data_IF_683106579904
#
_entry.id   IF_683106579904
#
_cell.length_a   1.000
_cell.length_b   1.000
_cell.length_c   1.000
_cell.angle_alpha   90.00
_cell.angle_beta   90.00
_cell.angle_gamma   90.00
#
_symmetry.space_group_name_H-M   'P 1'
#
loop_
_entity.id
_entity.type
_entity.pdbx_description
1 polymer ?
#
# COMPACT_ATOMS: atom_id res chain seq x y z
N UNK A 1 -25.99 -19.47 -37.32
CA UNK A 1 -24.89 -18.12 -36.49
C UNK A 1 -23.77 -17.80 -37.10
N UNK A 2 -22.64 -18.56 -37.46
CA UNK A 2 -21.29 -18.31 -37.63
C UNK A 2 -21.26 -16.89 -38.78
N UNK A 3 -22.25 -17.37 -39.54
CA UNK A 3 -22.51 -16.70 -41.50
C UNK A 3 -23.22 -15.42 -40.81
N UNK A 4 -24.23 -15.11 -40.01
CA UNK A 4 -24.78 -13.88 -39.73
C UNK A 4 -23.94 -12.78 -39.08
N UNK A 5 -23.10 -13.35 -38.05
CA UNK A 5 -22.19 -12.62 -37.47
C UNK A 5 -20.82 -11.93 -38.60
N UNK A 6 -20.74 -12.87 -38.74
CA UNK A 6 -19.34 -12.30 -40.27
C UNK A 6 -19.99 -11.32 -41.51
N UNK A 7 -21.12 -11.20 -41.63
CA UNK A 7 -21.61 -9.77 -41.99
C UNK A 7 -21.44 -8.50 -41.63
N UNK A 8 -21.15 -8.48 -40.25
CA UNK A 8 -21.18 -7.50 -39.67
C UNK A 8 -19.77 -6.85 -38.79
N UNK A 9 -19.19 -8.09 -39.07
CA UNK A 9 -17.68 -7.94 -38.46
C UNK A 9 -16.54 -8.07 -39.37
N UNK A 10 -16.72 -8.37 -40.98
CA UNK A 10 -16.01 -8.69 -41.58
C UNK A 10 -15.56 -9.96 -41.92
N UNK A 11 -15.29 -10.86 -43.10
CA UNK A 11 -14.59 -11.57 -43.24
C UNK A 11 -13.59 -12.62 -42.94
N UNK A 12 -12.94 -11.68 -42.61
CA UNK A 12 -11.35 -11.39 -42.40
C UNK A 12 -10.78 -11.79 -41.49
N UNK A 13 -11.50 -11.03 -40.33
CA UNK A 13 -11.63 -10.90 -38.67
C UNK A 13 -12.31 -12.32 -38.51
N UNK A 14 -13.11 -13.13 -38.88
CA UNK A 14 -13.67 -14.48 -38.54
C UNK A 14 -13.19 -15.27 -38.99
N UNK A 15 -11.95 -15.11 -40.37
CA UNK A 15 -11.17 -15.95 -40.64
C UNK A 15 -10.32 -16.09 -39.55
N UNK A 16 -9.59 -15.34 -39.19
CA UNK A 16 -8.38 -14.84 -38.30
C UNK A 16 -8.34 -15.54 -36.99
N UNK A 17 -9.92 -14.85 -36.64
CA UNK A 17 -10.39 -15.77 -35.05
C UNK A 17 -10.76 -16.87 -35.15
N UNK A 18 -11.26 -17.74 -36.24
CA UNK A 18 -10.89 -19.16 -36.15
C UNK A 18 -9.54 -20.21 -36.53
N UNK A 19 -9.16 -19.51 -37.22
CA UNK A 19 -7.49 -19.62 -37.39
C UNK A 19 -6.63 -19.67 -35.74
N UNK A 20 -6.69 -18.48 -35.14
CA UNK A 20 -6.37 -18.40 -33.75
C UNK A 20 -7.00 -19.77 -33.06
N UNK A 21 -8.45 -19.79 -32.94
CA UNK A 21 -8.82 -20.84 -32.22
C UNK A 21 -8.32 -22.38 -32.90
N UNK A 22 -8.23 -22.23 -33.74
CA UNK A 22 -7.69 -23.98 -34.35
C UNK A 22 -6.22 -24.03 -34.05
N UNK A 23 -5.67 -23.09 -34.25
CA UNK A 23 -4.07 -23.03 -33.59
C UNK A 23 -3.91 -23.10 -31.83
N UNK A 24 -4.91 -22.48 -31.32
CA UNK A 24 -5.19 -22.61 -29.88
C UNK A 24 -6.06 -23.64 -29.63
N UNK A 25 -6.19 -24.68 -30.25
CA UNK A 25 -6.84 -26.17 -30.05
C UNK A 25 -6.09 -27.18 -29.29
N UNK A 26 -6.87 -27.61 -28.50
CA UNK A 26 -5.96 -28.23 -27.17
C UNK A 26 -4.94 -27.88 -26.15
N UNK A 27 -4.46 -26.70 -26.36
CA UNK A 27 -3.50 -25.83 -25.34
C UNK A 27 -4.63 -25.61 -23.99
N UNK A 28 -5.51 -25.69 -24.14
CA UNK A 28 -6.79 -25.14 -23.07
C UNK A 28 -6.65 -26.07 -21.79
N UNK A 29 -6.11 -27.39 -21.85
CA UNK A 29 -6.36 -28.10 -20.62
C UNK A 29 -4.55 -27.84 -20.36
N UNK A 30 -3.50 -27.50 -20.70
CA UNK A 30 -2.59 -27.66 -20.35
C UNK A 30 -2.05 -26.07 -19.88
N UNK A 31 -3.16 -25.09 -19.90
CA UNK A 31 -2.90 -23.85 -19.64
C UNK A 31 -3.83 -24.17 -18.14
N UNK A 32 -5.10 -24.98 -17.89
CA UNK A 32 -5.87 -24.62 -16.68
C UNK A 32 -4.79 -25.91 -16.23
N UNK A 33 -3.89 -26.87 -15.89
CA UNK A 33 -3.02 -27.08 -15.05
C UNK A 33 -2.01 -26.47 -14.82
N UNK A 34 -1.31 -25.69 -15.75
CA UNK A 34 -0.41 -24.55 -14.76
C UNK A 34 -0.99 -23.70 -14.59
N UNK A 35 -2.19 -23.22 -14.08
CA UNK A 35 -2.74 -22.10 -13.48
C UNK A 35 -3.21 -22.61 -12.02
N UNK A 36 -3.35 -24.29 -12.02
CA UNK A 36 -4.11 -25.05 -10.82
C UNK A 36 -2.18 -25.32 -10.30
N UNK A 37 -1.64 -25.57 -10.52
CA UNK A 37 0.04 -25.51 -10.26
C UNK A 37 0.18 -24.16 -9.45
N UNK A 38 0.39 -23.11 -10.55
CA UNK A 38 0.76 -21.59 -9.78
C UNK A 38 -0.30 -21.58 -8.47
N UNK A 39 -1.93 -21.90 -8.68
CA UNK A 39 -2.72 -21.41 -7.45
C UNK A 39 -2.10 -22.18 -6.10
N UNK A 40 -1.48 -23.56 -6.34
CA UNK A 40 -1.15 -24.52 -5.34
C UNK A 40 0.50 -23.84 -4.82
N UNK A 41 0.83 -23.50 -5.92
CA UNK A 41 2.39 -22.98 -5.33
C UNK A 41 2.17 -21.58 -4.16
N UNK A 42 0.84 -20.41 -4.79
CA UNK A 42 0.60 -19.37 -3.77
C UNK A 42 -0.20 -19.60 -2.58
N UNK A 43 -0.72 -20.79 -2.41
CA UNK A 43 -1.54 -21.21 -0.97
C UNK A 43 -0.49 -21.98 -0.62
N UNK A 44 0.70 -22.81 -1.12
CA UNK A 44 1.41 -23.42 -0.75
C UNK A 44 2.02 -22.45 1.00
N UNK A 45 2.09 -23.45 2.10
CA UNK A 45 2.75 -23.05 3.35
C UNK A 45 3.64 -22.35 3.75
N UNK A 46 4.42 -22.37 2.36
CA UNK A 46 5.92 -21.80 2.38
C UNK A 46 5.79 -20.39 1.56
N UNK A 47 4.66 -20.45 1.14
CA UNK A 47 4.40 -18.74 0.32
C UNK A 47 3.45 -17.52 1.46
N UNK A 48 4.09 -16.19 1.70
CA UNK A 48 3.71 -15.43 1.97
C UNK A 48 3.32 -14.02 1.61
N UNK A 49 2.36 -13.35 2.16
CA UNK A 49 1.93 -12.02 1.40
C UNK A 49 2.33 -11.13 2.09
N UNK A 50 3.35 -9.74 1.33
CA UNK A 50 3.23 -8.48 1.89
C UNK A 50 2.60 -7.66 1.27
N UNK A 51 1.74 -7.14 2.17
CA UNK A 51 0.73 -5.92 1.70
C UNK A 51 1.66 -4.75 1.63
N UNK A 52 1.76 -4.06 0.20
CA UNK A 52 2.71 -2.76 0.41
C UNK A 52 1.38 -1.93 -0.22
N UNK A 53 1.51 -0.72 0.28
CA UNK A 53 0.39 0.28 0.47
C UNK A 53 1.38 2.04 0.48
N UNK A 54 0.44 2.61 0.07
CA UNK A 54 0.93 4.55 0.19
C UNK A 54 -0.12 4.68 1.46
N UNK A 55 0.23 5.67 2.34
CA UNK A 55 -1.05 6.74 3.15
C UNK A 55 -2.04 7.23 2.54
N UNK A 56 -2.99 6.86 1.40
CA UNK A 56 -3.59 7.33 0.77
C UNK A 56 -5.14 6.38 0.66
N UNK A 57 -5.92 6.98 0.65
CA UNK A 57 -7.75 6.86 0.77
C UNK A 57 -7.55 5.34 -0.11
N UNK A 58 -7.56 5.91 -1.69
CA UNK A 58 -7.44 4.95 -2.76
C UNK A 58 -7.00 3.67 -2.55
N UNK A 59 -5.52 3.66 -2.26
CA UNK A 59 -4.94 2.67 -1.71
C UNK A 59 -4.62 1.96 -1.02
N UNK A 60 -5.43 2.81 0.62
CA UNK A 60 -5.85 2.17 1.63
C UNK A 60 -6.56 1.21 1.57
N UNK A 61 -7.75 1.89 1.11
CA UNK A 61 -8.96 0.65 0.60
C UNK A 61 -8.52 -0.38 -0.67
N UNK A 62 -7.75 0.02 -1.26
CA UNK A 62 -7.50 -1.34 -2.13
C UNK A 62 -6.45 -2.49 -1.21
N UNK A 63 -6.09 -2.11 -0.85
CA UNK A 63 -5.49 -2.60 0.35
C UNK A 63 -5.74 -3.90 1.48
N UNK A 64 -7.06 -3.19 1.71
CA UNK A 64 -7.66 -3.69 2.61
C UNK A 64 -8.49 -4.57 2.06
N UNK A 65 -8.97 -4.02 0.80
CA UNK A 65 -9.73 -5.23 -0.06
C UNK A 65 -9.08 -6.48 -0.40
N UNK A 66 -7.60 -6.16 -0.79
CA UNK A 66 -7.06 -6.95 -1.01
C UNK A 66 -6.58 -7.78 -0.17
N UNK A 67 -6.43 -7.77 1.44
CA UNK A 67 -5.98 -8.00 2.43
C UNK A 67 -7.48 -9.09 2.78
N UNK A 68 -8.31 -8.77 2.84
CA UNK A 68 -9.55 -9.56 2.74
C UNK A 68 -9.33 -10.48 2.01
N UNK A 69 -9.53 -10.35 0.78
CA UNK A 69 -9.43 -11.49 -0.14
C UNK A 69 -8.19 -12.52 -0.41
N UNK A 70 -7.23 -12.36 0.54
CA UNK A 70 -6.10 -13.27 1.09
C UNK A 70 -6.66 -14.00 1.92
N UNK A 71 -7.15 -13.76 2.95
CA UNK A 71 -8.12 -14.25 4.47
C UNK A 71 -9.07 -15.14 3.44
N UNK A 72 -9.78 -15.20 2.47
CA UNK A 72 -11.20 -15.15 2.26
C UNK A 72 -10.30 -16.83 1.27
N UNK A 73 -9.21 -16.54 0.53
CA UNK A 73 -8.41 -17.36 -0.07
C UNK A 73 -8.00 -18.72 0.98
N UNK A 74 -7.64 -18.35 1.95
CA UNK A 74 -6.81 -19.33 2.64
C UNK A 74 -5.66 -19.09 3.33
N UNK A 75 -5.08 -17.96 2.49
CA UNK A 75 -3.34 -17.67 2.74
C UNK A 75 -2.99 -16.39 3.93
N UNK A 76 -3.91 -16.11 3.83
CA UNK A 76 -4.27 -14.45 5.08
C UNK A 76 -2.72 -13.59 4.26
N UNK A 77 -2.56 -12.47 5.11
CA UNK A 77 -1.58 -11.48 5.23
C UNK A 77 -0.67 -12.04 6.43
N UNK A 78 0.81 -11.61 5.65
CA UNK A 78 1.85 -12.14 6.67
C UNK A 78 2.03 -10.85 7.44
N UNK A 79 1.71 -9.90 6.43
CA UNK A 79 2.40 -8.50 6.91
C UNK A 79 2.08 -7.19 6.15
N UNK A 80 1.90 -6.10 6.48
CA UNK A 80 1.75 -5.01 5.83
C UNK A 80 2.66 -3.45 5.63
N UNK A 81 3.21 -3.20 4.40
CA UNK A 81 3.91 -1.83 5.07
C UNK A 81 2.88 -0.56 4.39
N UNK A 82 2.88 0.33 4.91
CA UNK A 82 2.73 1.27 4.52
C UNK A 82 4.02 2.01 4.55
N UNK A 83 4.08 2.50 2.37
CA UNK A 83 5.31 3.20 2.26
C UNK A 83 4.97 4.63 1.88
N UNK A 84 5.98 5.41 2.61
CA UNK A 84 6.13 6.60 2.16
C UNK A 84 5.03 7.71 3.38
N UNK A 85 5.39 7.11 4.20
CA UNK A 85 4.28 7.52 5.12
C UNK A 85 4.92 8.89 5.67
N UNK A 86 4.29 9.89 6.47
CA UNK A 86 4.63 11.28 6.59
C UNK A 86 5.42 11.25 7.86
N UNK A 87 6.97 11.56 7.97
CA UNK A 87 7.69 11.16 9.38
C UNK A 87 7.30 11.82 10.35
N UNK A 88 7.70 11.15 11.66
CA UNK A 88 7.37 12.03 12.92
C UNK A 88 8.32 12.95 13.04
N UNK A 89 7.92 13.82 13.48
CA UNK A 89 9.04 15.63 13.28
C UNK A 89 8.38 15.66 14.86
N UNK A 90 9.45 15.03 15.91
CA UNK A 90 9.82 15.44 16.99
C UNK A 90 8.16 15.34 17.98
N UNK A 91 8.49 15.27 19.13
CA UNK A 91 7.45 15.14 20.00
C UNK A 91 6.46 16.12 19.99
N UNK A 92 5.13 15.51 20.00
CA UNK A 92 3.87 15.90 20.95
C UNK A 92 2.79 16.19 19.56
N UNK A 93 1.55 16.68 19.79
CA UNK A 93 0.35 16.85 18.78
C UNK A 93 0.69 17.92 17.75
N UNK A 94 -0.03 17.68 16.55
CA UNK A 94 -0.17 18.98 16.03
C UNK A 94 -1.04 20.18 16.30
N UNK A 95 -1.82 20.13 17.33
CA UNK A 95 -2.57 21.16 18.75
C UNK A 95 -1.40 21.76 19.36
N UNK A 96 -0.33 21.14 19.54
CA UNK A 96 0.61 21.45 20.49
C UNK A 96 1.49 22.36 20.20
N UNK A 97 1.53 22.00 18.65
CA UNK A 97 2.60 22.56 17.77
C UNK A 97 1.85 24.43 17.43
N UNK A 98 0.01 24.52 17.08
CA UNK A 98 -0.14 25.02 17.03
C UNK A 98 -0.92 26.46 18.37
N UNK A 99 -0.34 25.56 19.07
CA UNK A 99 -0.70 25.89 20.53
C UNK A 99 1.06 27.56 20.80
N UNK A 100 2.08 26.45 20.22
CA UNK A 100 3.32 26.89 20.56
C UNK A 100 3.62 27.91 19.21
N UNK A 101 3.28 28.25 18.20
CA UNK A 101 3.25 29.04 17.59
C UNK A 101 2.42 30.19 17.84
N UNK A 102 1.61 30.18 18.40
CA UNK A 102 0.67 31.01 18.85
C UNK A 102 1.41 31.93 20.00
N UNK A 103 2.54 31.06 20.93
CA UNK A 103 3.10 31.64 22.03
C UNK A 103 4.18 32.22 21.64
N UNK A 104 4.96 31.74 20.66
CA UNK A 104 6.22 32.40 20.26
C UNK A 104 5.89 33.71 19.46
N UNK A 105 4.37 33.88 18.22
CA UNK A 105 3.69 34.98 17.91
C UNK A 105 3.80 36.32 19.01
N UNK A 106 3.27 35.72 20.43
CA UNK A 106 2.80 36.68 21.30
C UNK A 106 3.90 37.18 21.43
N UNK A 107 5.21 36.48 21.89
CA UNK A 107 6.24 36.99 21.71
C UNK A 107 7.42 37.69 20.98
N UNK A 108 6.77 38.02 20.52
CA UNK A 108 7.17 38.55 18.69
C UNK A 108 8.82 37.80 18.14
N UNK A 109 8.35 36.45 18.59
CA UNK A 109 9.72 35.85 17.57
C UNK A 109 9.02 34.97 16.43
N UNK A 110 8.83 36.04 15.77
CA UNK A 110 8.69 35.61 14.04
C UNK A 110 9.53 33.78 13.61
N UNK A 111 10.57 33.93 13.78
CA UNK A 111 11.31 32.73 13.16
C UNK A 111 10.76 31.44 14.04
N UNK A 112 10.26 31.18 15.44
CA UNK A 112 10.24 30.52 15.74
C UNK A 112 8.98 30.01 15.51
N UNK A 113 8.00 31.45 15.54
CA UNK A 113 6.67 31.07 15.28
C UNK A 113 6.32 29.96 14.21
N UNK A 114 7.21 30.84 13.08
CA UNK A 114 7.16 30.23 11.42
C UNK A 114 7.72 28.11 11.59
N UNK A 115 8.38 28.14 12.44
CA UNK A 115 9.01 26.56 12.71
C UNK A 115 7.61 25.60 13.18
N UNK A 116 7.16 26.50 14.29
CA UNK A 116 6.22 25.59 15.05
C UNK A 116 4.85 25.37 13.84
N UNK A 117 5.12 26.44 13.28
CA UNK A 117 3.35 26.45 12.28
C UNK A 117 3.79 25.70 10.98
N UNK A 118 5.05 25.16 10.67
CA UNK A 118 5.65 24.37 10.24
C UNK A 118 5.71 22.62 10.47
N UNK A 119 5.82 22.55 11.79
CA UNK A 119 5.69 21.59 12.93
C UNK A 119 3.90 21.06 12.94
N UNK A 120 3.49 22.23 13.25
CA UNK A 120 2.55 21.94 12.98
C UNK A 120 1.48 21.07 11.87
N UNK A 121 1.27 21.68 10.56
CA UNK A 121 1.14 21.57 9.20
C UNK A 121 1.53 19.97 9.11
N UNK A 122 3.32 19.49 9.11
CA UNK A 122 3.49 18.57 9.09
C UNK A 122 3.25 17.25 9.79
N UNK A 123 2.67 17.73 11.44
CA UNK A 123 1.85 16.69 12.19
C UNK A 123 0.33 16.40 11.63
N UNK A 124 0.26 17.40 11.71
CA UNK A 124 -1.68 17.43 11.14
C UNK A 124 -1.39 16.28 9.91
N UNK A 125 -0.83 16.04 8.49
CA UNK A 125 -0.43 15.34 7.88
C UNK A 125 -0.07 14.04 8.38
N UNK A 126 0.74 14.32 9.06
CA UNK A 126 0.85 12.67 9.79
C UNK A 126 -0.52 12.31 11.24
N UNK A 127 -0.82 12.80 11.33
CA UNK A 127 -2.05 12.72 12.07
C UNK A 127 -3.03 12.09 11.32
N UNK A 128 -3.69 12.86 10.49
CA UNK A 128 -4.30 12.23 9.32
C UNK A 128 -4.19 10.87 8.28
N UNK A 129 -3.28 10.89 8.62
CA UNK A 129 -2.55 9.82 7.66
C UNK A 129 -2.71 8.37 8.45
N UNK A 130 -2.29 8.42 9.97
CA UNK A 130 -2.17 7.28 10.70
C UNK A 130 -3.93 6.77 10.94
N UNK A 131 -4.85 8.14 10.91
CA UNK A 131 -6.27 7.61 11.01
C UNK A 131 -6.73 6.56 9.60
N UNK A 132 -5.97 7.50 8.39
CA UNK A 132 -6.29 6.34 7.09
C UNK A 132 -5.91 5.20 7.14
N UNK A 133 -5.02 5.27 7.94
CA UNK A 133 -3.86 3.39 7.19
C UNK A 133 -4.66 2.65 8.51
N UNK A 134 -5.29 3.24 9.56
CA UNK A 134 -6.57 2.21 11.00
C UNK A 134 -6.94 1.15 10.28
N UNK A 135 -7.59 1.26 8.89
CA UNK A 135 -8.12 0.10 8.37
C UNK A 135 -7.36 -1.39 8.06
N UNK A 136 -6.30 -0.97 7.58
CA UNK A 136 -5.13 -1.63 7.02
C UNK A 136 -4.81 -2.18 8.50
N UNK A 137 -4.51 -1.57 9.45
CA UNK A 137 -3.84 -1.79 10.75
C UNK A 137 -4.80 -2.71 11.31
N UNK A 138 -6.27 -2.79 11.50
CA UNK A 138 -6.96 -3.69 12.07
C UNK A 138 -7.27 -5.25 11.69
N UNK A 139 -7.07 -4.97 10.09
CA UNK A 139 -6.84 -6.74 9.25
C UNK A 139 -5.63 -7.31 9.28
N UNK A 140 -4.28 -6.25 9.49
CA UNK A 140 -3.21 -6.64 9.03
C UNK A 140 -2.23 -6.92 10.73
N UNK A 141 -3.29 -6.89 11.75
CA UNK A 141 -2.80 -6.37 13.09
C UNK A 141 -1.37 -5.73 13.29
N UNK A 142 -1.97 -4.84 14.32
CA UNK A 142 -0.62 -3.65 14.62
C UNK A 142 1.02 -4.32 14.45
N UNK A 143 1.09 -5.03 15.35
CA UNK A 143 2.64 -5.74 15.38
C UNK A 143 2.56 -6.62 14.20
N UNK A 144 2.26 -6.20 12.68
CA UNK A 144 2.43 -6.92 11.69
C UNK A 144 2.80 -5.90 10.60
N UNK A 145 2.29 -4.65 10.72
CA UNK A 145 2.17 -3.67 10.17
C UNK A 145 3.33 -2.57 10.39
N UNK A 146 4.67 -2.34 9.15
CA UNK A 146 5.68 -1.38 9.55
C UNK A 146 5.17 -0.04 8.31
N UNK A 147 5.73 0.93 9.24
CA UNK A 147 5.63 2.31 8.26
C UNK A 147 6.94 2.56 7.83
N UNK A 148 7.27 2.45 6.72
CA UNK A 148 8.25 3.10 5.63
C UNK A 148 8.01 4.82 5.11
N UNK A 149 9.16 5.92 6.11
CA UNK A 149 8.62 7.11 6.05
C UNK A 149 8.81 7.21 4.85
N UNK A 150 8.13 8.86 3.89
CA UNK A 150 9.09 9.39 2.98
C UNK A 150 10.36 9.85 3.40
N UNK A 151 11.16 9.43 2.51
CA UNK A 151 12.87 9.53 3.10
C UNK A 151 13.27 10.84 1.94
N UNK A 152 13.94 11.87 2.08
CA UNK A 152 14.59 13.07 1.63
C UNK A 152 15.28 12.70 0.38
N UNK A 153 15.38 11.76 0.26
CA UNK A 153 16.06 10.59 -1.46
C UNK A 153 15.68 9.62 -2.13
N UNK A 154 15.84 10.05 -3.33
CA UNK A 154 15.10 8.77 -3.90
C UNK A 154 16.24 7.53 -3.25
N UNK A 155 15.44 6.43 -3.88
CA UNK A 155 16.29 5.14 -3.17
C UNK A 155 16.97 4.41 -4.65
N UNK A 156 17.85 4.19 -5.24
CA UNK A 156 18.26 3.76 -5.65
C UNK A 156 19.88 3.14 -5.96
N UNK A 157 20.37 3.16 -4.40
CA UNK A 157 21.55 2.54 -3.75
C UNK A 157 21.22 1.51 -3.00
N UNK A 158 22.40 0.59 -2.47
CA UNK A 158 22.70 -0.59 -1.73
C UNK A 158 22.58 0.58 -0.42
N UNK A 159 22.98 1.40 0.11
CA UNK A 159 23.02 2.46 1.66
C UNK A 159 21.52 2.84 1.52
N UNK A 160 20.90 3.20 0.21
CA UNK A 160 18.81 3.58 0.43
C UNK A 160 17.96 2.19 0.38
N UNK A 161 18.64 1.24 0.32
CA UNK A 161 18.25 -0.38 0.46
C UNK A 161 18.00 -0.50 1.71
N UNK A 162 19.41 -0.37 2.53
CA UNK A 162 19.84 -0.47 3.91
C UNK A 162 19.28 0.63 4.81
N UNK A 163 18.71 1.72 4.59
CA UNK A 163 17.93 2.46 5.13
C UNK A 163 16.31 1.73 5.16
N UNK A 164 16.20 1.66 4.01
CA UNK A 164 14.65 0.94 3.60
C UNK A 164 14.34 -0.59 4.81
N UNK A 165 15.67 -1.02 5.18
CA UNK A 165 15.47 -2.29 5.79
C UNK A 165 15.39 -2.31 7.50
N UNK A 166 16.09 -0.66 7.48
CA UNK A 166 16.17 -0.33 9.38
C UNK A 166 14.61 -0.41 9.57
N UNK A 167 13.84 0.69 8.35
CA UNK A 167 12.53 0.65 8.53
C UNK A 167 11.28 -0.12 8.72
N UNK A 168 12.25 -1.48 8.27
CA UNK A 168 10.97 -2.34 8.02
C UNK A 168 11.48 -4.07 9.18
N UNK A 169 12.74 -3.52 9.63
CA UNK A 169 12.86 -4.45 10.78
C UNK A 169 13.17 -4.35 11.93
N UNK A 170 13.92 -3.15 11.85
CA UNK A 170 13.69 -2.26 13.56
C UNK A 170 13.02 -1.97 14.19
N UNK A 171 12.37 -2.25 15.49
CA UNK A 171 11.37 -1.88 16.14
C UNK A 171 11.15 -0.75 16.78
N UNK A 172 10.60 0.24 15.74
CA UNK A 172 9.82 1.63 16.33
C UNK A 172 8.83 1.52 16.52
N UNK A 173 8.26 1.65 17.83
CA UNK A 173 6.46 1.22 18.20
C UNK A 173 5.75 2.37 17.04
N UNK A 174 5.08 1.89 16.73
CA UNK A 174 3.62 2.69 16.37
C UNK A 174 3.24 3.46 16.87
N UNK A 175 3.17 4.65 16.93
CA UNK A 175 2.63 5.48 17.99
C UNK A 175 1.38 5.35 18.02
N UNK A 176 0.36 4.22 17.83
CA UNK A 176 -0.94 4.69 17.58
C UNK A 176 -1.13 4.24 18.95
N UNK A 177 -1.24 5.45 19.95
CA UNK A 177 -2.19 5.55 21.30
C UNK A 177 -3.57 5.13 20.45
N UNK A 178 -4.50 4.16 20.55
CA UNK A 178 -5.94 4.04 20.99
C UNK A 178 -6.24 4.93 22.33
N UNK A 179 -6.95 5.63 21.84
CA UNK A 179 -7.03 6.28 23.25
C UNK A 179 -8.87 5.63 24.02
N UNK A 180 -9.12 4.81 24.70
CA UNK A 180 -9.95 4.18 25.50
C UNK A 180 -11.06 5.43 26.08
#
# INVERSE_FOLDING_TARGET
LLKAIGKVVGSDVLADSVAFFQAFAGMETGFRERADEVIALIRAPETSFVVVATPRHDTIDEAVWFAEQLVEQGVGVTGAVVNRAQPAFGNGSAESAVSNAFEAGAQEDVALASLWANVADLRTMREHELDVIAPLAEIAGDDRLSLVPLLDRDVHDLDGLWTIAGHLFEDEPLGISCSE
#
